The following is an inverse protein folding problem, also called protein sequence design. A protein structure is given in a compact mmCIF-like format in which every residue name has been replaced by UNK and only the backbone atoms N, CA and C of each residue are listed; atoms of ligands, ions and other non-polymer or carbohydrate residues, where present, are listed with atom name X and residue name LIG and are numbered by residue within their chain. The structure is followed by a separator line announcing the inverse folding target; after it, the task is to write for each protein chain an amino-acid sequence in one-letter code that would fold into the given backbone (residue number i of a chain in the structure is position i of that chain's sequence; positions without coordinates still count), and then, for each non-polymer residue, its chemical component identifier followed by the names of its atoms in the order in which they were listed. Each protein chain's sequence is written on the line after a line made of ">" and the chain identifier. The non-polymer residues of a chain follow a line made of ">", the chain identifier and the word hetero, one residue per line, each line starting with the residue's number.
data_IF_631359738569
#
_entry.id   IF_631359738569
#
_cell.length_a   1.000
_cell.length_b   1.000
_cell.length_c   1.000
_cell.angle_alpha   90.00
_cell.angle_beta   90.00
_cell.angle_gamma   90.00
#
_symmetry.space_group_name_H-M   'P 1'
#
loop_
_entity.id
_entity.type
_entity.pdbx_description
1 polymer ?
#
# COMPACT_ATOMS: atom_id res chain seq x y z
N UNK A 1 -7.76 13.81 16.78
CA UNK A 1 -7.43 13.89 15.33
C UNK A 1 -7.82 13.05 14.13
N UNK A 2 -8.26 13.63 13.28
CA UNK A 2 -8.78 12.72 12.27
C UNK A 2 -8.46 11.84 11.42
N UNK A 3 -8.02 10.47 12.02
CA UNK A 3 -7.66 9.49 11.05
C UNK A 3 -7.80 8.88 9.36
N UNK A 4 -6.58 9.44 8.72
CA UNK A 4 -6.67 9.21 7.34
C UNK A 4 -6.61 7.72 6.80
N UNK A 5 -7.23 7.48 6.03
CA UNK A 5 -7.26 5.80 5.20
C UNK A 5 -6.23 6.33 4.13
N UNK A 6 -5.03 5.71 3.49
CA UNK A 6 -4.63 5.94 2.31
C UNK A 6 -4.06 4.50 1.65
N UNK A 7 -4.17 4.08 0.99
CA UNK A 7 -3.33 3.69 0.09
C UNK A 7 -2.43 3.92 -0.68
N UNK A 8 -1.26 3.16 0.02
CA UNK A 8 0.01 3.14 -1.04
C UNK A 8 0.48 2.10 -2.13
N UNK A 9 0.28 2.70 -3.21
CA UNK A 9 0.51 1.42 -4.37
C UNK A 9 2.67 2.13 -4.30
N UNK A 10 3.28 0.84 -4.46
CA UNK A 10 4.43 1.05 -4.97
C UNK A 10 4.92 0.08 -5.38
N UNK A 11 6.11 -0.14 -5.56
CA UNK A 11 6.47 -1.66 -6.40
C UNK A 11 7.43 -2.41 -5.12
N UNK A 12 7.50 -3.82 -5.27
CA UNK A 12 7.29 -4.25 -3.96
C UNK A 12 8.75 -4.57 -3.54
N UNK A 13 9.92 -3.93 -4.52
CA UNK A 13 11.63 -3.85 -3.40
C UNK A 13 11.43 -2.25 -3.16
N UNK A 14 10.68 -1.33 -3.24
CA UNK A 14 10.81 -0.05 -2.52
C UNK A 14 9.96 0.10 -1.46
N UNK A 15 9.95 -1.15 -0.36
CA UNK A 15 8.60 -0.47 0.74
C UNK A 15 9.92 0.07 1.88
N UNK A 16 11.18 0.20 1.75
CA UNK A 16 11.58 1.18 2.44
C UNK A 16 11.39 2.43 2.20
N UNK A 17 11.29 2.96 1.17
CA UNK A 17 10.52 4.21 1.01
C UNK A 17 8.78 4.40 1.22
N UNK A 18 8.05 3.09 1.78
CA UNK A 18 6.47 3.13 2.00
C UNK A 18 6.86 3.86 3.58
N UNK A 19 8.26 3.38 4.32
CA UNK A 19 8.55 3.57 5.69
C UNK A 19 8.76 4.64 5.97
N UNK A 20 9.90 5.61 5.33
CA UNK A 20 9.97 6.47 4.96
C UNK A 20 9.04 7.60 4.74
N UNK A 21 8.06 7.43 4.28
CA UNK A 21 6.95 8.26 3.58
C UNK A 21 5.85 7.97 5.32
N UNK A 22 5.36 7.03 5.28
CA UNK A 22 4.87 6.83 6.81
C UNK A 22 5.24 7.47 8.21
N UNK A 23 6.48 7.90 8.33
CA UNK A 23 7.52 8.65 9.01
C UNK A 23 7.36 9.72 8.98
N UNK A 24 7.63 10.48 7.39
CA UNK A 24 7.39 11.99 7.43
C UNK A 24 6.21 12.24 7.53
N UNK A 25 5.13 11.47 7.33
CA UNK A 25 3.55 12.11 7.48
C UNK A 25 3.63 12.12 8.79
N UNK A 26 4.06 11.14 9.64
CA UNK A 26 3.58 10.95 11.34
C UNK A 26 4.91 12.69 11.71
N UNK A 27 5.54 12.77 11.06
CA UNK A 27 6.50 13.90 11.57
C UNK A 27 5.83 15.17 11.48
N UNK A 28 4.41 15.09 10.83
CA UNK A 28 3.58 16.37 10.65
C UNK A 28 2.50 16.17 11.03
N UNK A 29 2.17 15.25 11.94
CA UNK A 29 0.88 15.50 12.31
C UNK A 29 -0.50 14.91 11.79
N UNK A 30 0.67 14.01 10.90
CA UNK A 30 -0.52 13.03 9.64
C UNK A 30 -0.62 11.59 10.49
N UNK A 31 -2.23 11.44 11.07
CA UNK A 31 -2.48 9.94 11.52
C UNK A 31 -2.95 8.93 10.03
N UNK A 32 -2.16 8.53 9.68
CA UNK A 32 -2.25 7.61 8.39
C UNK A 32 -2.14 6.47 8.79
N UNK A 33 -3.30 5.64 8.40
CA UNK A 33 -3.68 4.21 8.26
C UNK A 33 -3.28 3.85 6.40
N UNK A 34 -2.42 2.66 6.37
CA UNK A 34 -2.05 2.52 4.79
C UNK A 34 -3.06 0.79 4.90
N UNK A 35 -3.39 1.08 3.70
CA UNK A 35 -4.57 -0.02 3.29
C UNK A 35 -3.84 -0.83 2.11
N UNK A 36 -2.63 -1.18 1.87
CA UNK A 36 -1.37 -1.60 0.89
C UNK A 36 -1.55 -2.77 1.32
N UNK A 37 -1.33 -4.35 0.70
CA UNK A 37 -1.41 -5.53 0.63
C UNK A 37 0.18 -5.26 0.49
N UNK A 38 1.16 -5.79 1.31
CA UNK A 38 2.27 -6.77 1.27
C UNK A 38 2.20 -8.27 0.72
N UNK A 39 3.14 -8.98 0.42
CA UNK A 39 3.61 -10.33 0.09
C UNK A 39 3.76 -11.05 1.15
N UNK A 40 4.76 -10.00 2.19
CA UNK A 40 4.37 -10.83 3.20
C UNK A 40 3.70 -11.43 4.27
N UNK A 41 2.55 -11.29 3.87
CA UNK A 41 1.52 -11.73 5.07
C UNK A 41 0.51 -13.07 4.27
N UNK A 42 1.44 -13.84 3.31
CA UNK A 42 1.10 -15.28 3.15
C UNK A 42 1.87 -16.28 3.34
N UNK A 43 1.23 -16.90 4.80
CA UNK A 43 1.80 -17.73 5.98
C UNK A 43 1.99 -19.38 5.25
N UNK A 44 0.82 -19.59 4.22
CA UNK A 44 0.35 -20.96 3.56
C UNK A 44 1.22 -21.31 2.70
N UNK A 45 1.72 -20.90 1.92
CA UNK A 45 1.82 -21.33 0.67
C UNK A 45 0.83 -21.36 -0.95
N UNK A 46 -0.29 -20.82 -0.46
CA UNK A 46 -1.09 -20.93 -1.42
C UNK A 46 -1.44 -19.47 -1.87
N UNK A 47 -1.17 -19.47 -3.32
CA UNK A 47 -1.39 -17.66 -3.82
C UNK A 47 -2.69 -17.50 -4.42
N UNK A 48 -3.48 -16.39 -3.48
CA UNK A 48 -4.54 -16.61 -3.84
C UNK A 48 -4.61 -16.20 -5.58
N UNK A 49 -5.82 -16.40 -6.00
CA UNK A 49 -6.10 -16.11 -7.57
C UNK A 49 -6.22 -14.63 -7.87
N UNK A 50 -6.12 -13.85 -9.13
CA UNK A 50 -6.25 -12.92 -9.77
C UNK A 50 -7.58 -12.32 -9.35
N UNK A 51 -8.82 -12.57 -9.33
CA UNK A 51 -9.72 -12.24 -8.97
C UNK A 51 -9.73 -11.78 -7.04
N UNK A 52 -9.53 -13.08 -6.48
CA UNK A 52 -9.55 -12.57 -5.12
C UNK A 52 -8.46 -11.23 -4.44
N UNK A 53 -7.31 -11.23 -5.19
CA UNK A 53 -6.54 -9.99 -5.47
C UNK A 53 -7.30 -8.74 -5.85
N UNK A 54 -7.37 -8.94 -6.85
CA UNK A 54 -8.24 -7.46 -7.30
C UNK A 54 -9.98 -7.55 -6.60
N UNK A 55 -10.30 -8.19 -6.35
CA UNK A 55 -11.23 -7.53 -5.38
C UNK A 55 -11.14 -7.21 -3.98
N UNK A 56 -9.89 -7.38 -3.23
CA UNK A 56 -9.30 -6.89 -1.76
C UNK A 56 -8.87 -6.22 -2.10
N UNK A 57 -8.21 -5.80 -3.24
CA UNK A 57 -7.92 -4.32 -3.88
C UNK A 57 -8.30 -2.98 -4.08
N UNK A 58 -9.61 -3.67 -4.64
CA UNK A 58 -10.75 -2.52 -4.63
C UNK A 58 -11.41 -2.32 -3.52
N UNK A 59 -11.46 -3.24 -2.65
CA UNK A 59 -11.91 -2.73 -1.56
C UNK A 59 -11.23 -2.00 -0.42
N UNK A 60 -9.98 -2.45 -0.27
CA UNK A 60 -8.92 -1.27 0.44
C UNK A 60 -8.31 0.08 -0.07
N UNK A 61 -8.69 0.35 -1.55
CA UNK A 61 -8.31 1.58 -2.14
C UNK A 61 -9.67 2.27 -1.95
N UNK A 62 -11.07 1.74 -2.18
CA UNK A 62 -12.68 2.25 -1.54
C UNK A 62 -12.62 2.30 -0.23
N UNK A 63 -11.76 2.01 0.93
CA UNK A 63 -11.94 2.08 2.46
C UNK A 63 -10.98 3.77 2.61
N UNK A 64 -10.06 3.77 1.39
CA UNK A 64 -8.64 4.91 1.31
C UNK A 64 -9.53 5.83 1.01
N UNK A 65 -9.20 7.57 1.76
CA UNK A 65 -9.47 8.37 0.87
C UNK A 65 -9.00 9.23 -0.26
N UNK A 66 -7.49 8.40 0.13
CA UNK A 66 -6.54 8.97 -0.66
C UNK A 66 -5.39 7.87 -1.39
N UNK A 67 -5.61 7.78 -2.55
CA UNK A 67 -4.11 7.23 -3.34
C UNK A 67 -3.08 7.79 -3.88
N UNK A 68 -2.01 7.24 -3.17
CA UNK A 68 -0.64 7.95 -3.22
C UNK A 68 -0.01 6.55 -4.25
N UNK A 69 1.09 6.93 -5.17
CA UNK A 69 1.64 6.07 -6.34
C UNK A 69 3.39 6.68 -5.79
N UNK A 70 3.73 5.67 -5.34
CA UNK A 70 5.51 5.85 -5.08
C UNK A 70 5.58 5.36 -6.42
N UNK A 71 6.82 6.32 -7.16
CA UNK A 71 7.24 6.26 -8.55
C UNK A 71 8.65 6.26 -8.45
N UNK A 72 9.47 4.80 -8.07
CA UNK A 72 11.02 4.80 -8.33
C UNK A 72 11.17 4.24 -9.97
N UNK A 73 12.33 3.87 -10.02
CA UNK A 73 12.79 3.33 -12.03
C UNK A 73 12.20 2.28 -12.34
N UNK A 74 11.67 1.39 -11.43
CA UNK A 74 10.89 0.23 -11.53
C UNK A 74 9.65 0.38 -11.87
N UNK A 75 9.02 1.28 -11.25
CA UNK A 75 7.31 1.23 -11.22
C UNK A 75 6.67 0.78 -12.00
N UNK A 76 7.01 1.16 -12.96
CA UNK A 76 6.71 1.12 -14.51
C UNK A 76 6.60 -0.10 -14.95
N UNK A 77 7.65 -1.08 -14.15
CA UNK A 77 7.93 -2.24 -15.05
C UNK A 77 7.27 -3.54 -13.85
N UNK A 78 5.56 -2.45 -13.61
CA UNK A 78 5.02 -4.15 -12.84
C UNK A 78 3.77 -4.36 -13.69
N UNK A 79 3.87 -6.27 -13.84
CA UNK A 79 3.04 -6.79 -14.41
C UNK A 79 1.57 -7.41 -13.67
#
# INVERSE_FOLDING_TARGET
>A
MKKNNVFISHYGKDDEHVQSLKERLRSQDFDVRNFSVDSTNHKDGRKPTIAVIERLLKMRIQWSSTFICLIGPKTHTRD
#
